data_IF_208947367437
#
_entry.id   IF_208947367437
#
_cell.length_a   1.000
_cell.length_b   1.000
_cell.length_c   1.000
_cell.angle_alpha   90.00
_cell.angle_beta   90.00
_cell.angle_gamma   90.00
#
_symmetry.space_group_name_H-M   'P 1'
#
loop_
_entity.id
_entity.type
_entity.pdbx_description
1 polymer ?
#
# COMPACT_ATOMS: atom_id res chain seq x y z
N UNK A 1 -1.50 -14.81 -20.06
CA UNK A 1 -1.42 -15.56 -18.77
C UNK A 1 -1.33 -14.20 -17.40
N UNK A 2 -2.57 -13.68 -17.20
CA UNK A 2 -2.81 -12.76 -16.37
C UNK A 2 -3.88 -13.34 -14.91
N UNK A 3 -2.98 -13.94 -14.54
CA UNK A 3 -3.54 -14.43 -12.69
C UNK A 3 -2.61 -13.53 -11.68
N UNK A 4 -1.94 -13.65 -11.55
CA UNK A 4 -0.78 -12.82 -10.66
C UNK A 4 -1.53 -11.42 -10.11
N UNK A 5 -2.09 -10.84 -10.67
CA UNK A 5 -2.58 -9.38 -10.14
C UNK A 5 -3.95 -9.22 -9.35
N UNK A 6 -4.88 -10.08 -9.52
CA UNK A 6 -5.91 -10.52 -8.52
C UNK A 6 -5.02 -10.96 -7.15
N UNK A 7 -3.76 -11.34 -7.32
CA UNK A 7 -3.30 -12.00 -6.08
C UNK A 7 -2.85 -10.80 -4.81
N UNK A 8 -1.97 -10.12 -5.57
CA UNK A 8 -1.43 -9.04 -4.60
C UNK A 8 -2.49 -7.98 -4.52
N UNK A 9 -3.52 -7.65 -5.12
CA UNK A 9 -4.60 -6.40 -4.44
C UNK A 9 -5.47 -7.35 -3.27
N UNK A 10 -5.54 -8.58 -3.44
CA UNK A 10 -6.46 -8.98 -2.50
C UNK A 10 -5.67 -9.43 -1.28
N UNK A 11 -4.30 -10.00 -1.25
CA UNK A 11 -3.87 -9.65 0.04
C UNK A 11 -3.16 -8.15 0.51
N UNK A 12 -3.34 -7.23 -0.16
CA UNK A 12 -3.11 -5.97 0.24
C UNK A 12 -4.50 -5.38 1.40
N UNK A 13 -5.17 -6.18 0.35
CA UNK A 13 -7.15 -5.29 0.99
C UNK A 13 -7.30 -5.96 1.83
N UNK A 14 -7.08 -7.42 2.54
CA UNK A 14 -7.05 -8.20 3.04
C UNK A 14 -6.35 -7.93 4.70
N UNK A 15 -5.21 -7.78 4.37
CA UNK A 15 -3.86 -6.74 5.40
C UNK A 15 -4.41 -5.89 5.81
N UNK A 16 -4.86 -5.01 5.19
CA UNK A 16 -5.56 -3.52 5.39
C UNK A 16 -6.69 -3.82 6.07
N UNK A 17 -7.94 -5.09 5.87
CA UNK A 17 -8.72 -5.28 6.80
C UNK A 17 -8.25 -5.57 8.28
N UNK A 18 -7.70 -6.32 8.63
CA UNK A 18 -6.97 -6.91 9.44
C UNK A 18 -6.22 -5.88 10.39
N UNK A 19 -5.72 -4.66 9.56
CA UNK A 19 -5.41 -3.77 10.33
C UNK A 19 -6.29 -2.94 11.02
N UNK A 20 -7.56 -2.39 10.11
CA UNK A 20 -8.67 -1.47 10.62
C UNK A 20 -9.44 -2.36 11.46
N UNK A 21 -9.34 -3.30 11.87
CA UNK A 21 -10.18 -4.14 12.63
C UNK A 21 -9.38 -4.54 13.47
N UNK A 22 -8.58 -4.34 14.10
CA UNK A 22 -7.49 -3.90 15.25
C UNK A 22 -6.80 -5.51 15.18
N UNK A 23 -7.41 -6.29 14.21
CA UNK A 23 -6.45 -7.79 14.37
C UNK A 23 -4.96 -7.69 14.28
N UNK A 24 -4.49 -7.30 13.88
CA UNK A 24 -3.08 -6.91 14.05
C UNK A 24 -2.17 -5.18 14.16
N UNK A 25 -1.32 -5.52 15.19
CA UNK A 25 -1.11 -4.00 15.62
C UNK A 25 0.02 -3.31 14.27
N UNK A 26 -0.24 -2.08 13.87
CA UNK A 26 0.70 -1.43 13.38
C UNK A 26 2.21 -1.59 12.68
N UNK A 27 3.14 -2.15 13.83
CA UNK A 27 4.07 -3.06 12.93
C UNK A 27 4.07 -4.07 12.31
N UNK A 28 3.38 -4.33 12.64
CA UNK A 28 2.90 -5.89 11.78
C UNK A 28 2.57 -5.51 10.46
N UNK A 29 1.14 -4.43 10.80
CA UNK A 29 0.56 -4.26 9.13
C UNK A 29 1.97 -3.71 8.18
N UNK A 30 2.67 -2.64 8.48
CA UNK A 30 3.80 -2.27 8.03
C UNK A 30 4.68 -3.31 7.88
N UNK A 31 5.63 -4.59 8.90
CA UNK A 31 6.47 -5.47 8.02
C UNK A 31 5.71 -6.31 7.05
N UNK A 32 4.36 -6.97 7.30
CA UNK A 32 3.81 -7.50 6.02
C UNK A 32 3.73 -6.60 5.32
N UNK A 33 2.82 -5.80 5.20
CA UNK A 33 2.87 -4.95 4.03
C UNK A 33 4.10 -4.39 2.81
N UNK A 34 5.52 -4.51 3.26
CA UNK A 34 6.57 -4.54 3.47
C UNK A 34 6.81 -5.83 2.26
N UNK A 35 6.97 -7.10 2.87
CA UNK A 35 7.44 -8.21 2.72
C UNK A 35 6.20 -8.48 1.07
N UNK A 36 5.11 -7.41 1.20
CA UNK A 36 4.41 -8.23 -0.11
C UNK A 36 4.50 -7.04 -1.11
N UNK A 37 5.24 -5.73 -1.07
CA UNK A 37 6.16 -4.88 -2.23
C UNK A 37 6.75 -5.87 -2.63
N UNK A 38 8.03 -5.94 -1.77
CA UNK A 38 9.26 -6.58 -1.70
C UNK A 38 9.00 -7.80 -2.89
N UNK A 39 8.01 -8.86 -2.65
CA UNK A 39 7.50 -9.87 -3.61
C UNK A 39 7.17 -9.35 -5.22
N UNK A 40 6.52 -7.58 -5.07
CA UNK A 40 6.00 -7.51 -6.10
C UNK A 40 7.20 -7.03 -7.02
N UNK A 41 8.19 -6.37 -6.27
CA UNK A 41 9.64 -6.11 -7.10
C UNK A 41 10.77 -6.88 -7.77
N UNK A 42 10.22 -7.97 -6.82
CA UNK A 42 11.27 -9.41 -7.18
C UNK A 42 10.47 -9.77 -8.45
N UNK A 43 9.33 -10.09 -8.68
CA UNK A 43 8.58 -10.66 -9.93
C UNK A 43 8.65 -9.85 -11.19
N UNK A 44 8.28 -8.74 -10.47
CA UNK A 44 8.13 -7.76 -12.13
C UNK A 44 9.05 -7.01 -12.40
N UNK A 45 9.81 -6.11 -11.11
CA UNK A 45 11.27 -5.59 -11.39
C UNK A 45 12.32 -6.28 -11.55
N UNK A 46 12.26 -7.49 -11.08
CA UNK A 46 13.23 -8.45 -11.79
C UNK A 46 14.61 -7.81 -10.87
N UNK A 47 14.98 -8.40 -10.06
CA UNK A 47 15.86 -7.78 -8.83
C UNK A 47 17.48 -7.84 -10.12
N UNK A 48 17.87 -7.04 -10.50
CA UNK A 48 19.47 -6.52 -11.12
C UNK A 48 19.86 -6.22 -9.57
N UNK A 49 20.08 -7.50 -8.95
CA UNK A 49 21.29 -7.73 -8.01
C UNK A 49 22.34 -8.29 -8.54
N UNK A 50 22.78 -7.32 -9.25
CA UNK A 50 24.48 -7.29 -9.31
C UNK A 50 25.18 -6.27 -9.13
N UNK A 51 26.00 -6.67 -8.28
CA UNK A 51 26.90 -5.67 -8.11
C UNK A 51 27.84 -4.96 -9.32
N UNK A 52 27.37 -4.53 -9.69
CA UNK A 52 28.22 -2.75 -10.40
C UNK A 52 28.79 -1.99 -9.84
N UNK A 53 29.15 -1.34 -8.86
CA UNK A 53 30.42 -0.85 -9.28
C UNK A 53 30.01 0.31 -9.83
N UNK A 54 30.62 1.48 -8.56
CA UNK A 54 30.78 3.18 -8.92
C UNK A 54 29.96 4.17 -9.01
N UNK A 55 29.56 5.00 -8.49
CA UNK A 55 29.35 6.06 -8.04
C UNK A 55 28.21 6.48 -9.28
N UNK A 56 26.48 7.09 -8.18
CA UNK A 56 25.99 7.69 -8.22
C UNK A 56 25.61 8.48 -7.29
N UNK A 57 25.20 10.00 -7.02
CA UNK A 57 24.80 11.15 -6.37
C UNK A 57 23.76 10.79 -5.64
N UNK A 58 23.54 11.21 -4.22
CA UNK A 58 22.73 11.04 -3.09
C UNK A 58 22.25 12.47 -3.61
N UNK A 59 21.27 12.50 -4.66
CA UNK A 59 20.13 13.72 -4.70
C UNK A 59 18.92 13.64 -3.17
N UNK A 60 19.21 14.53 -2.80
CA UNK A 60 17.76 14.61 -1.68
C UNK A 60 17.00 14.61 -2.58
N UNK A 61 15.75 13.51 -2.08
CA UNK A 61 14.85 13.63 -2.65
C UNK A 61 13.98 14.66 -1.27
N UNK A 62 12.91 15.02 -2.43
CA UNK A 62 11.95 16.87 -1.94
C UNK A 62 10.97 15.99 -1.55
N UNK A 63 10.51 16.84 -0.41
CA UNK A 63 9.58 16.37 0.66
C UNK A 63 8.28 17.19 0.17
N UNK A 64 7.42 16.50 -0.97
CA UNK A 64 6.22 16.83 -0.99
C UNK A 64 5.15 15.68 -0.31
N UNK A 65 4.89 16.04 0.88
CA UNK A 65 3.68 15.96 1.37
C UNK A 65 2.41 16.39 0.46
N UNK A 66 2.06 15.68 -0.12
CA UNK A 66 0.36 15.76 -0.80
C UNK A 66 0.04 14.63 -0.87
N UNK A 67 -0.44 13.35 -0.27
CA UNK A 67 -1.36 12.07 -0.58
C UNK A 67 -1.86 11.51 0.79
N UNK A 68 -3.12 12.61 0.73
CA UNK A 68 -3.66 12.14 1.88
C UNK A 68 -5.24 12.16 2.27
N UNK A 69 -5.80 12.08 0.94
CA UNK A 69 -7.59 13.10 0.47
C UNK A 69 -8.05 12.27 -0.52
N UNK A 70 -8.17 11.05 -0.64
CA UNK A 70 -9.22 10.20 -1.71
C UNK A 70 -9.84 9.07 -0.83
N UNK A 71 -9.70 8.85 0.36
CA UNK A 71 -10.16 8.18 1.62
C UNK A 71 -11.83 8.46 2.11
N UNK A 72 -11.62 9.65 2.04
CA UNK A 72 -12.84 10.52 3.20
C UNK A 72 -13.79 10.84 1.74
N UNK A 73 -14.02 10.19 1.46
CA UNK A 73 -15.34 10.65 -0.14
C UNK A 73 -16.61 9.64 0.24
N UNK A 74 -16.65 8.75 0.53
CA UNK A 74 -17.23 7.47 0.17
C UNK A 74 -18.22 7.74 1.70
N UNK A 75 -17.81 7.72 2.88
CA UNK A 75 -18.49 7.87 4.26
C UNK A 75 -19.75 8.81 4.01
N UNK A 76 -19.75 10.01 3.34
CA UNK A 76 -20.35 10.95 3.64
C UNK A 76 -21.31 10.99 2.84
N UNK A 77 -21.90 9.69 2.09
CA UNK A 77 -23.22 9.72 1.46
C UNK A 77 -24.38 8.93 2.46
N UNK A 78 -24.22 8.32 3.53
CA UNK A 78 -25.30 8.19 4.09
C UNK A 78 -25.61 9.08 4.95
N UNK A 79 -25.42 10.12 5.56
CA UNK A 79 -25.89 10.31 6.91
C UNK A 79 -26.93 11.70 6.68
N UNK A 80 -27.37 11.65 5.49
CA UNK A 80 -28.55 12.36 5.83
C UNK A 80 -30.05 11.86 4.86
N UNK A 81 -30.36 10.89 5.36
CA UNK A 81 -31.38 10.06 4.98
C UNK A 81 -32.39 9.70 6.43
N UNK A 82 -32.09 10.32 7.37
CA UNK A 82 -33.29 10.12 8.49
C UNK A 82 -33.37 11.55 9.45
N UNK A 83 -34.67 12.33 8.70
CA UNK A 83 -35.23 12.97 10.26
C UNK A 83 -35.97 13.40 9.10
N UNK A 84 -37.20 13.53 8.91
CA UNK A 84 -38.71 13.72 8.43
C UNK A 84 -39.61 12.98 9.37
N UNK A 85 -39.38 13.42 10.58
CA UNK A 85 -41.30 13.28 11.53
C UNK A 85 -40.62 14.40 12.50
#
# INVERSE_FOLDING_TARGET
MVMSDISYSTKLRDLSKDYYQNHIRLDEYRSRRKLIIDKIDEEFNGRKTESSGLDSDVESHDDTSEESSVFMKTIAFFKNSDIDE
#
